data_IF_172054107624
#
_entry.id   IF_172054107624
#
_cell.length_a   1.000
_cell.length_b   1.000
_cell.length_c   1.000
_cell.angle_alpha   90.00
_cell.angle_beta   90.00
_cell.angle_gamma   90.00
#
_symmetry.space_group_name_H-M   'P 1'
#
loop_
_entity.id
_entity.type
_entity.pdbx_description
1 polymer ?
#
# COMPACT_ATOMS: atom_id res chain seq x y z
N UNK A 1 -13.27 2.18 13.35
CA UNK A 1 -12.13 2.51 13.14
C UNK A 1 -11.31 3.45 12.30
N UNK A 2 -10.27 3.67 12.80
CA UNK A 2 -10.03 5.29 12.80
C UNK A 2 -8.88 5.19 11.33
N UNK A 3 -9.70 5.52 10.34
CA UNK A 3 -9.15 5.33 9.35
C UNK A 3 -8.43 6.48 8.57
N UNK A 4 -8.71 7.17 9.49
CA UNK A 4 -8.12 8.70 8.90
C UNK A 4 -7.25 9.67 9.36
N UNK A 5 -6.75 8.49 10.33
CA UNK A 5 -5.32 8.99 10.82
C UNK A 5 -4.36 8.55 9.69
N UNK A 6 -4.09 7.43 9.06
CA UNK A 6 -3.50 6.96 7.93
C UNK A 6 -3.48 7.02 6.73
N UNK A 7 -4.58 7.93 6.31
CA UNK A 7 -5.14 8.61 4.88
C UNK A 7 -3.70 9.18 4.45
N UNK A 8 -2.68 9.99 5.47
CA UNK A 8 -1.79 10.88 5.05
C UNK A 8 -0.93 9.80 4.04
N UNK A 9 -0.79 8.19 4.60
CA UNK A 9 0.25 7.81 3.86
C UNK A 9 -0.21 7.00 2.52
N UNK A 10 -1.45 6.44 3.11
CA UNK A 10 -2.65 5.50 2.37
C UNK A 10 -3.20 6.29 0.77
N UNK A 11 -3.50 7.09 0.89
CA UNK A 11 -3.93 8.01 -0.07
C UNK A 11 -3.99 8.20 -1.38
N UNK A 12 -1.92 8.61 -0.97
CA UNK A 12 -1.17 8.90 -2.00
C UNK A 12 -0.78 7.72 -2.62
N UNK A 13 -0.01 6.86 -1.88
CA UNK A 13 0.01 4.94 -1.77
C UNK A 13 -1.53 4.64 -2.94
N UNK A 14 -2.58 4.48 -2.46
CA UNK A 14 -3.41 4.08 -3.64
C UNK A 14 -3.33 5.06 -5.35
N UNK A 15 -3.69 6.26 -5.03
CA UNK A 15 -3.54 7.16 -5.87
C UNK A 15 -2.16 6.70 -6.84
N UNK A 16 -1.04 7.19 -6.39
CA UNK A 16 0.49 7.03 -7.05
C UNK A 16 0.53 5.76 -8.03
N UNK A 17 0.02 3.74 -7.28
CA UNK A 17 -0.30 2.69 -7.52
C UNK A 17 -0.98 3.14 -8.72
N UNK A 18 -2.01 3.09 -8.84
CA UNK A 18 -3.34 3.30 -9.34
C UNK A 18 -3.00 4.09 -10.86
N UNK A 19 -2.32 5.06 -10.73
CA UNK A 19 -1.82 6.05 -11.88
C UNK A 19 -0.56 5.30 -12.70
N UNK A 20 0.31 4.68 -12.28
CA UNK A 20 1.24 3.85 -12.24
C UNK A 20 0.78 2.41 -13.38
N UNK A 21 -0.48 2.12 -13.22
CA UNK A 21 -1.36 1.18 -14.10
C UNK A 21 -1.86 -0.24 -13.12
N UNK A 22 -1.49 -0.13 -11.53
CA UNK A 22 -1.11 -1.22 -10.88
C UNK A 22 -2.81 -1.35 -10.66
N UNK A 23 -3.36 -2.54 -10.59
CA UNK A 23 -5.04 -2.77 -10.07
C UNK A 23 -5.09 -2.60 -8.47
N UNK A 24 -5.18 -1.66 -8.17
CA UNK A 24 -5.35 -1.11 -6.74
C UNK A 24 -6.79 -1.76 -6.75
N UNK A 25 -7.23 -2.30 -5.79
CA UNK A 25 -8.62 -3.03 -5.34
C UNK A 25 -9.37 -1.61 -4.27
N UNK A 26 -8.40 -2.09 -3.18
CA UNK A 26 -9.09 -0.97 -2.19
C UNK A 26 -8.08 -0.77 -0.43
N UNK A 27 -7.87 -0.58 0.40
CA UNK A 27 -7.19 -0.52 1.50
C UNK A 27 -7.90 -0.54 2.89
N UNK A 28 -7.67 -1.14 3.92
CA UNK A 28 -7.98 -1.62 5.08
C UNK A 28 -6.85 -0.96 6.12
N UNK A 29 -7.50 -0.75 7.27
CA UNK A 29 -6.89 -1.05 8.63
C UNK A 29 -7.11 -2.22 9.17
N UNK A 30 -6.14 -2.88 9.95
CA UNK A 30 -6.02 -4.38 10.27
C UNK A 30 -6.00 -4.34 11.86
N UNK A 31 -5.57 -5.24 12.16
CA UNK A 31 -5.45 -5.70 14.07
C UNK A 31 -4.90 -4.87 14.97
N UNK A 32 -3.99 -4.67 14.14
CA UNK A 32 -2.80 -3.56 15.25
C UNK A 32 -2.82 -2.01 14.93
N UNK A 33 -2.83 -1.63 15.88
CA UNK A 33 -2.34 -0.55 15.98
C UNK A 33 -0.73 0.51 14.58
N UNK A 34 -1.50 1.36 13.75
CA UNK A 34 -0.42 1.60 12.76
C UNK A 34 -0.35 0.29 11.78
N UNK A 35 -1.05 -0.89 11.82
CA UNK A 35 -1.10 -1.83 10.50
C UNK A 35 -2.06 -1.49 9.79
N UNK A 36 -1.73 -1.23 8.35
CA UNK A 36 -2.63 -1.32 6.95
C UNK A 36 -2.53 -2.42 6.15
N UNK A 37 -3.65 -2.87 5.68
CA UNK A 37 -3.39 -3.98 4.64
C UNK A 37 -4.00 -2.91 3.74
N UNK A 38 -2.62 -3.29 1.93
CA UNK A 38 -2.92 -2.71 0.51
C UNK A 38 -3.77 -3.96 -0.33
N UNK A 39 -5.08 -4.00 -0.65
CA UNK A 39 -5.32 -5.14 -1.69
C UNK A 39 -5.09 -4.74 -3.52
N UNK A 40 -4.25 -5.61 -4.06
CA UNK A 40 -4.33 -5.79 -5.26
C UNK A 40 -5.40 -6.65 -6.08
N UNK A 41 -5.95 -6.33 -6.74
CA UNK A 41 -7.00 -7.87 -7.92
C UNK A 41 -5.60 -8.52 -8.20
N UNK A 42 -6.53 -9.89 -8.18
CA UNK A 42 -5.84 -10.95 -8.52
C UNK A 42 -5.61 -10.64 -10.07
N UNK A 43 -4.18 -11.22 -10.34
CA UNK A 43 -4.00 -11.34 -11.43
C UNK A 43 -2.63 -12.59 -12.14
N UNK A 44 -2.47 -13.61 -12.78
CA UNK A 44 -1.30 -14.11 -13.05
C UNK A 44 0.50 -13.92 -12.36
N UNK A 45 0.28 -15.22 -11.97
CA UNK A 45 1.54 -15.27 -11.01
C UNK A 45 2.50 -14.12 -11.65
N UNK A 46 3.32 -13.84 -12.85
CA UNK A 46 4.05 -13.11 -13.05
C UNK A 46 3.69 -11.27 -13.15
N UNK A 47 2.54 -11.04 -13.45
CA UNK A 47 2.05 -9.74 -13.05
C UNK A 47 1.69 -9.77 -11.37
N UNK A 48 1.56 -10.99 -10.59
CA UNK A 48 1.25 -11.14 -9.02
C UNK A 48 2.58 -10.00 -8.36
N UNK A 49 3.44 -11.19 -9.10
CA UNK A 49 4.94 -10.92 -8.54
C UNK A 49 5.70 -9.41 -8.73
N UNK A 50 5.11 -8.76 -9.71
CA UNK A 50 5.64 -7.39 -10.48
C UNK A 50 4.68 -6.46 -9.51
N UNK A 51 3.22 -6.66 -9.74
CA UNK A 51 2.83 -5.57 -8.41
C UNK A 51 2.60 -5.65 -7.03
N UNK A 52 3.36 -7.27 -6.90
CA UNK A 52 3.69 -6.87 -5.44
C UNK A 52 4.88 -6.11 -4.89
N UNK A 53 6.12 -6.36 -5.98
CA UNK A 53 7.28 -5.80 -5.66
C UNK A 53 7.08 -3.92 -5.67
N UNK A 54 6.83 -3.95 -6.78
CA UNK A 54 6.39 -2.22 -7.37
C UNK A 54 5.47 -1.67 -6.24
N UNK A 55 4.74 -2.23 -5.68
CA UNK A 55 3.78 -1.88 -4.42
C UNK A 55 5.15 -1.59 -3.21
N UNK A 56 5.68 -2.84 -2.68
CA UNK A 56 6.13 -3.00 -1.59
C UNK A 56 7.26 -1.96 -1.72
N UNK A 57 7.91 -1.61 -2.90
CA UNK A 57 9.04 -0.23 -3.18
C UNK A 57 8.14 1.19 -2.82
N UNK A 58 6.57 1.11 -3.44
CA UNK A 58 5.74 2.23 -3.52
C UNK A 58 5.40 2.90 -1.80
N UNK A 59 5.50 1.54 -1.52
CA UNK A 59 4.66 1.94 0.47
C UNK A 59 6.00 2.66 0.78
N UNK A 60 7.33 2.15 0.59
CA UNK A 60 9.18 2.59 1.38
C UNK A 60 8.70 4.03 1.06
N UNK A 61 8.78 4.20 0.07
CA UNK A 61 8.88 5.50 -0.66
C UNK A 61 8.19 6.81 -0.02
N UNK A 62 6.62 6.23 -0.51
CA UNK A 62 5.90 7.29 0.18
C UNK A 62 5.57 7.83 1.68
N UNK A 63 5.82 6.30 2.24
CA UNK A 63 5.92 6.42 3.73
C UNK A 63 6.66 7.41 4.13
N UNK A 64 8.15 7.38 3.49
CA UNK A 64 9.22 8.26 3.61
C UNK A 64 8.87 9.47 3.85
N UNK A 65 8.48 10.23 2.50
CA UNK A 65 7.69 11.18 2.01
C UNK A 65 6.98 11.64 3.23
N UNK A 66 6.37 11.20 3.31
CA UNK A 66 5.45 11.53 4.50
C UNK A 66 5.66 11.54 6.20
N UNK A 67 6.90 11.10 6.41
CA UNK A 67 7.59 11.22 8.06
C UNK A 67 7.69 10.30 8.25
N UNK A 68 6.91 9.04 8.07
CA UNK A 68 6.72 7.34 8.48
C UNK A 68 8.00 6.59 8.15
N UNK A 69 8.05 5.22 8.54
CA UNK A 69 8.97 3.95 8.15
C UNK A 69 7.73 2.82 8.32
N UNK A 70 8.09 2.37 6.82
CA UNK A 70 6.90 1.18 6.88
C UNK A 70 7.56 -0.12 7.00
N UNK A 71 7.12 -1.16 7.27
CA UNK A 71 8.09 -2.31 7.51
C UNK A 71 7.05 -3.71 6.94
N UNK A 72 7.39 -4.59 6.45
CA UNK A 72 7.23 -5.76 5.92
C UNK A 72 7.71 -6.96 6.75
N UNK A 73 8.06 -6.85 7.94
CA UNK A 73 8.39 -7.92 8.86
C UNK A 73 7.30 -9.03 9.53
N UNK A 74 7.41 -10.03 9.71
CA UNK A 74 5.86 -11.11 10.16
C UNK A 74 6.29 -10.61 11.62
#
# INVERSE_FOLDING_TARGET
LQTTKEENVMRPLRNHLFAAGLPIENSKGEAEAGQEELNIRYSAALDCADYHTIAKHAVKEIAWQQGHAASFLP
#
